data_IF_421869883259
#
_entry.id   IF_421869883259
#
_cell.length_a   1.000
_cell.length_b   1.000
_cell.length_c   1.000
_cell.angle_alpha   90.00
_cell.angle_beta   90.00
_cell.angle_gamma   90.00
#
_symmetry.space_group_name_H-M   'P 1'
#
loop_
_entity.id
_entity.type
_entity.pdbx_description
1 polymer ?
#
# COMPACT_ATOMS: atom_id res chain seq x y z
N UNK A 1 -16.25 -3.68 -25.28
CA UNK A 1 -16.82 -3.26 -24.11
C UNK A 1 -15.62 -3.13 -23.03
N UNK A 2 -15.37 -2.01 -22.73
CA UNK A 2 -14.29 -1.79 -21.86
C UNK A 2 -15.10 -1.96 -20.13
N UNK A 3 -15.09 -2.76 -19.78
CA UNK A 3 -15.54 -3.23 -18.20
C UNK A 3 -15.38 -1.75 -17.32
N UNK A 4 -16.37 -1.37 -16.54
CA UNK A 4 -15.86 0.11 -16.02
C UNK A 4 -15.04 -1.24 -14.70
N UNK A 5 -14.44 -0.68 -14.04
CA UNK A 5 -13.52 -1.32 -13.06
C UNK A 5 -13.69 -1.34 -11.49
N UNK A 6 -14.63 -0.79 -11.16
CA UNK A 6 -15.64 -1.23 -9.83
C UNK A 6 -16.74 -1.64 -10.41
N UNK A 7 -17.13 -3.16 -10.25
CA UNK A 7 -17.82 -3.62 -10.18
C UNK A 7 -19.13 -3.82 -9.35
N UNK A 8 -19.11 -2.83 -8.20
CA UNK A 8 -20.28 -2.97 -7.29
C UNK A 8 -20.70 -1.73 -7.95
N UNK A 9 -22.43 -2.00 -7.93
CA UNK A 9 -23.85 -1.24 -8.11
C UNK A 9 -23.02 0.38 -7.61
N UNK A 10 -23.62 1.40 -7.66
CA UNK A 10 -23.71 2.57 -6.91
C UNK A 10 -23.93 3.06 -5.69
N UNK A 11 -25.29 2.07 -5.84
CA UNK A 11 -26.11 2.07 -4.52
C UNK A 11 -25.09 1.13 -2.98
N UNK A 12 -24.19 0.08 -3.64
CA UNK A 12 -23.37 -0.34 -2.95
C UNK A 12 -22.44 0.40 -2.37
N UNK A 13 -22.11 0.83 -3.27
CA UNK A 13 -21.04 2.03 -3.19
C UNK A 13 -21.09 3.32 -2.30
N UNK A 14 -22.20 3.38 -2.40
CA UNK A 14 -23.11 4.90 -1.24
C UNK A 14 -23.33 4.18 0.07
N UNK A 15 -23.82 2.99 -0.01
CA UNK A 15 -24.01 1.97 1.43
C UNK A 15 -22.74 2.13 1.80
N UNK A 16 -21.66 1.44 1.55
CA UNK A 16 -20.07 1.65 2.13
C UNK A 16 -19.24 2.70 2.36
N UNK A 17 -19.43 3.96 1.91
CA UNK A 17 -19.38 5.15 2.19
C UNK A 17 -19.83 5.64 3.27
N UNK A 18 -21.03 5.13 3.50
CA UNK A 18 -22.05 5.79 4.52
C UNK A 18 -21.41 4.74 6.03
N UNK A 19 -21.43 3.58 5.77
CA UNK A 19 -20.80 2.93 6.71
C UNK A 19 -19.08 3.32 7.21
N UNK A 20 -18.60 3.09 6.18
CA UNK A 20 -17.24 4.08 6.38
C UNK A 20 -17.01 5.01 7.24
N UNK A 21 -17.65 6.12 6.74
CA UNK A 21 -17.69 7.18 7.42
C UNK A 21 -18.51 7.34 8.92
N UNK A 22 -18.84 5.94 9.48
CA UNK A 22 -19.88 6.24 10.66
C UNK A 22 -18.50 5.92 11.69
N UNK A 23 -17.23 5.40 11.16
CA UNK A 23 -15.73 4.55 11.71
C UNK A 23 -15.38 5.91 12.05
N UNK A 24 -15.35 6.92 11.89
CA UNK A 24 -14.74 8.23 11.92
C UNK A 24 -15.12 9.08 13.50
N UNK A 25 -16.50 8.80 13.72
CA UNK A 25 -16.86 9.11 14.99
C UNK A 25 -15.80 8.43 16.27
N UNK A 26 -15.09 6.87 16.20
CA UNK A 26 -14.34 6.20 16.96
C UNK A 26 -13.46 6.09 15.95
N UNK A 27 -12.30 6.25 15.58
CA UNK A 27 -11.74 5.39 14.59
C UNK A 27 -10.81 4.31 14.66
N UNK A 28 -11.45 3.35 14.26
CA UNK A 28 -10.65 1.94 14.25
C UNK A 28 -10.49 1.44 12.86
N UNK A 29 -10.24 2.40 11.63
CA UNK A 29 -9.70 2.05 10.25
C UNK A 29 -8.38 1.19 10.30
N UNK A 30 -7.72 1.34 11.11
CA UNK A 30 -6.03 0.68 11.05
C UNK A 30 -5.78 0.24 12.67
N UNK A 31 -4.98 -0.98 13.07
CA UNK A 31 -4.57 -1.65 14.37
C UNK A 31 -4.55 -0.98 15.44
N UNK A 32 -3.94 0.46 15.05
CA UNK A 32 -3.71 1.36 16.16
C UNK A 32 -5.07 1.88 16.85
N UNK A 33 -6.09 1.42 16.62
CA UNK A 33 -7.47 1.57 16.89
C UNK A 33 -7.40 3.21 17.95
N UNK A 34 -7.23 4.31 17.82
CA UNK A 34 -7.18 5.28 18.75
C UNK A 34 -8.38 6.28 18.92
N UNK A 35 -9.58 5.44 18.61
CA UNK A 35 -10.98 5.64 18.91
C UNK A 35 -10.78 7.04 18.98
N UNK A 36 -10.60 7.68 18.45
CA UNK A 36 -10.50 9.56 18.61
C UNK A 36 -11.86 9.58 17.86
N UNK A 37 -12.62 11.14 18.13
CA UNK A 37 -13.82 11.74 16.82
C UNK A 37 -13.37 12.50 15.66
N UNK A 38 -12.63 11.93 14.93
CA UNK A 38 -12.50 13.08 13.67
C UNK A 38 -13.23 13.42 13.41
N UNK A 39 -14.69 13.46 13.67
CA UNK A 39 -15.69 14.10 12.88
C UNK A 39 -16.13 15.28 14.05
N UNK A 40 -15.01 15.54 15.28
CA UNK A 40 -15.42 16.67 16.22
C UNK A 40 -13.98 17.44 15.98
N UNK A 41 -12.99 16.93 15.01
CA UNK A 41 -11.10 17.51 14.46
C UNK A 41 -10.19 16.69 15.44
N UNK A 42 -10.70 16.09 16.44
CA UNK A 42 -9.99 15.40 16.43
C UNK A 42 -9.13 14.36 15.57
N UNK A 43 -7.22 14.46 15.91
CA UNK A 43 -5.95 13.94 15.16
C UNK A 43 -5.65 12.62 15.81
N UNK A 44 -5.71 11.43 15.14
CA UNK A 44 -5.20 10.65 16.21
C UNK A 44 -3.37 10.35 15.45
N UNK A 45 -2.70 9.30 15.95
CA UNK A 45 -1.68 9.11 15.03
C UNK A 45 -1.27 9.16 14.17
N UNK A 46 -1.67 8.56 12.98
CA UNK A 46 -1.58 9.01 11.91
C UNK A 46 -1.42 10.50 11.11
N UNK A 47 -2.41 11.20 12.10
CA UNK A 47 -2.67 12.78 11.76
C UNK A 47 -4.01 13.04 10.93
N UNK A 48 -4.92 12.15 10.17
CA UNK A 48 -6.21 12.31 9.79
C UNK A 48 -6.88 12.44 10.46
N UNK A 49 -7.54 13.88 9.69
CA UNK A 49 -9.21 14.49 9.69
C UNK A 49 -10.42 13.79 8.92
N UNK A 50 -11.60 14.39 8.91
CA UNK A 50 -12.45 14.68 8.10
C UNK A 50 -12.29 14.60 6.35
N UNK A 51 -11.18 15.43 6.51
CA UNK A 51 -10.81 15.57 4.90
C UNK A 51 -9.76 14.77 4.46
N UNK A 52 -9.41 14.61 3.32
CA UNK A 52 -8.40 13.92 3.27
C UNK A 52 -6.84 14.51 3.08
N UNK A 53 -5.67 14.23 3.11
CA UNK A 53 -4.53 15.60 3.30
C UNK A 53 -3.84 14.07 1.87
N UNK A 54 -3.35 14.58 0.72
CA UNK A 54 -2.98 14.73 -0.51
C UNK A 54 -1.27 15.62 -0.18
N UNK A 55 -0.39 15.18 -0.47
CA UNK A 55 1.04 16.03 -0.60
C UNK A 55 1.43 15.62 -2.13
N UNK A 56 1.00 14.82 -3.31
CA UNK A 56 0.99 15.33 -4.58
C UNK A 56 0.29 14.07 -5.60
N UNK A 57 -0.37 14.44 -6.35
CA UNK A 57 -0.98 13.46 -7.56
C UNK A 57 -0.31 13.39 -8.96
N UNK A 58 -0.04 12.43 -9.62
CA UNK A 58 0.68 12.81 -10.82
C UNK A 58 1.10 11.22 -11.41
N UNK A 59 1.55 10.88 -12.55
CA UNK A 59 1.93 9.97 -13.76
C UNK A 59 3.53 9.40 -12.70
N UNK A 60 3.42 8.39 -12.28
CA UNK A 60 4.45 7.98 -11.39
C UNK A 60 5.17 6.43 -12.23
N UNK A 61 6.42 6.55 -12.65
CA UNK A 61 6.83 5.52 -13.35
C UNK A 61 8.08 4.41 -12.36
N UNK A 62 7.47 4.86 -11.06
CA UNK A 62 9.08 3.70 -10.15
C UNK A 62 7.71 3.09 -9.48
N UNK A 63 7.13 2.29 -9.48
CA UNK A 63 6.34 0.85 -9.50
C UNK A 63 6.30 0.11 -10.16
N UNK A 64 6.02 -1.35 -9.70
CA UNK A 64 6.57 -2.52 -10.06
C UNK A 64 6.06 -2.61 -12.01
N UNK A 65 6.72 -3.07 -12.66
CA UNK A 65 6.81 -3.02 -13.91
C UNK A 65 5.38 -3.11 -14.98
N UNK A 66 4.52 -4.14 -14.12
CA UNK A 66 2.92 -4.29 -14.37
C UNK A 66 2.34 -2.95 -14.14
N UNK A 67 2.70 -1.87 -12.88
CA UNK A 67 1.84 -0.98 -12.08
C UNK A 67 2.13 0.16 -13.14
N UNK A 68 3.41 0.19 -13.12
CA UNK A 68 4.06 1.63 -14.20
C UNK A 68 3.44 1.46 -15.82
N UNK A 69 4.05 -0.23 -16.11
CA UNK A 69 3.56 0.05 -17.46
C UNK A 69 4.53 1.41 -18.43
N UNK A 70 3.82 1.91 -19.71
CA UNK A 70 4.40 2.51 -20.49
C UNK A 70 3.70 4.06 -20.58
N UNK A 71 2.54 4.06 -19.38
CA UNK A 71 2.17 5.39 -19.43
C UNK A 71 2.38 5.95 -17.98
N UNK A 72 2.64 4.80 -17.24
CA UNK A 72 2.88 5.25 -15.77
C UNK A 72 1.66 5.32 -14.93
N UNK A 73 1.75 5.01 -13.96
CA UNK A 73 0.80 4.43 -12.65
C UNK A 73 0.53 5.73 -12.33
N UNK A 74 -0.99 6.57 -12.22
CA UNK A 74 -1.54 7.67 -11.71
C UNK A 74 -1.82 7.69 -10.09
N UNK A 75 -0.73 7.89 -9.63
CA UNK A 75 -0.53 7.86 -7.83
C UNK A 75 -0.58 9.40 -7.14
N UNK A 76 -1.87 9.18 -6.47
CA UNK A 76 -2.08 10.08 -5.08
C UNK A 76 -1.32 9.88 -3.84
N UNK A 77 -0.09 10.32 -3.22
CA UNK A 77 0.48 10.35 -2.51
C UNK A 77 -0.43 10.73 -0.76
N UNK A 78 -0.78 9.80 -0.09
CA UNK A 78 -1.81 10.60 0.81
C UNK A 78 -0.70 11.26 2.00
N UNK A 79 -0.93 11.86 2.84
CA UNK A 79 -0.18 12.43 3.76
C UNK A 79 -0.16 11.87 5.35
N UNK A 80 0.45 11.65 6.32
CA UNK A 80 0.40 10.72 7.24
C UNK A 80 0.63 9.50 7.31
N UNK A 81 1.16 8.90 8.12
CA UNK A 81 0.90 7.00 7.99
C UNK A 81 0.83 6.29 9.19
N UNK A 82 0.21 5.55 9.44
CA UNK A 82 -0.23 4.77 10.23
C UNK A 82 1.23 3.80 11.17
N UNK A 83 2.54 4.14 10.64
CA UNK A 83 3.78 3.69 11.02
C UNK A 83 4.43 4.71 11.02
N UNK A 84 5.95 4.62 11.67
CA UNK A 84 6.75 5.81 12.03
C UNK A 84 8.27 5.11 11.44
N UNK A 85 8.16 4.60 10.76
CA UNK A 85 9.70 3.70 10.10
C UNK A 85 10.73 4.61 10.35
N UNK A 86 11.86 4.82 11.23
CA UNK A 86 13.06 4.70 11.11
C UNK A 86 13.88 5.52 9.62
N UNK A 87 13.52 4.45 9.19
CA UNK A 87 14.25 4.69 7.19
C UNK A 87 13.36 5.06 6.15
N UNK A 88 11.87 5.61 7.12
CA UNK A 88 11.19 5.96 6.15
C UNK A 88 11.48 6.98 5.22
N UNK A 89 11.63 6.53 3.46
CA UNK A 89 11.92 7.59 2.64
C UNK A 89 11.23 8.80 2.21
N UNK A 90 10.04 8.72 2.49
CA UNK A 90 8.83 9.86 2.05
C UNK A 90 8.48 10.36 3.80
N UNK A 91 8.96 10.61 4.69
CA UNK A 91 9.30 10.50 5.61
C UNK A 91 8.55 12.41 5.84
N UNK A 92 8.65 13.10 4.75
CA UNK A 92 8.44 14.48 5.01
C UNK A 92 6.81 14.28 4.67
N UNK A 93 6.10 13.84 3.88
CA UNK A 93 4.94 13.79 3.85
C UNK A 93 4.38 12.55 4.97
N UNK A 94 4.88 11.52 5.08
CA UNK A 94 4.18 10.10 6.02
C UNK A 94 4.71 10.46 7.59
N UNK A 95 5.67 11.47 7.61
CA UNK A 95 5.67 11.56 9.27
C UNK A 95 5.62 13.18 9.79
N UNK A 96 5.76 14.08 8.89
CA UNK A 96 5.94 15.67 8.60
C UNK A 96 4.24 15.83 8.43
N UNK A 97 3.78 15.22 7.69
CA UNK A 97 2.33 15.55 7.11
C UNK A 97 2.34 16.23 6.19
N UNK A 98 3.47 16.75 5.44
CA UNK A 98 3.32 18.26 4.32
C UNK A 98 2.55 17.34 3.34
N UNK A 99 1.42 18.46 3.03
CA UNK A 99 0.34 18.17 2.03
C UNK A 99 -0.63 19.61 2.19
N UNK A 100 -1.86 19.28 1.26
CA UNK A 100 -2.98 19.94 1.93
C UNK A 100 -4.23 19.26 1.72
N UNK A 101 -5.35 19.83 2.46
CA UNK A 101 -6.38 18.92 2.53
C UNK A 101 -7.14 19.09 1.84
N UNK A 102 -8.09 18.09 1.02
CA UNK A 102 -8.66 18.34 -0.36
C UNK A 102 -10.08 17.48 -0.08
N UNK A 103 -11.04 18.26 -0.56
CA UNK A 103 -12.20 17.49 -0.55
C UNK A 103 -12.59 16.62 -1.25
N UNK A 104 -13.65 15.79 -0.64
CA UNK A 104 -13.71 14.44 -1.98
C UNK A 104 -14.20 14.69 -3.30
N UNK A 105 -15.24 16.07 -3.85
CA UNK A 105 -14.82 16.70 -4.96
C UNK A 105 -13.26 16.73 -5.40
N UNK A 106 -12.99 17.56 -4.81
CA UNK A 106 -11.57 17.83 -5.20
C UNK A 106 -10.43 16.30 -5.73
N UNK A 107 -10.84 15.35 -4.65
CA UNK A 107 -10.21 13.99 -4.82
C UNK A 107 -10.69 13.65 -6.24
N UNK A 108 -12.15 13.51 -6.18
CA UNK A 108 -12.56 12.85 -7.09
C UNK A 108 -11.94 13.81 -8.60
N UNK A 109 -11.76 15.11 -8.81
CA UNK A 109 -11.26 15.27 -10.38
C UNK A 109 -9.36 14.80 -10.17
N UNK A 110 -8.76 14.89 -9.02
CA UNK A 110 -7.59 14.28 -9.29
C UNK A 110 -7.36 13.02 -9.89
N UNK A 111 -8.13 11.75 -9.85
CA UNK A 111 -8.40 10.39 -10.27
C UNK A 111 -9.01 11.03 -11.49
N UNK A 112 -9.75 11.79 -11.98
CA UNK A 112 -10.62 12.04 -13.23
C UNK A 112 -8.92 12.43 -14.41
N UNK A 113 -8.36 13.47 -13.75
CA UNK A 113 -7.46 14.13 -14.09
C UNK A 113 -6.32 12.69 -14.57
N UNK A 114 -5.72 12.65 -13.74
CA UNK A 114 -5.18 11.33 -13.92
C UNK A 114 -5.39 9.92 -15.07
N UNK A 115 -6.72 9.63 -15.29
CA UNK A 115 -7.04 9.07 -16.25
C UNK A 115 -7.03 10.15 -17.56
N UNK A 116 -7.03 11.09 -17.50
CA UNK A 116 -6.97 11.85 -18.82
C UNK A 116 -5.77 11.99 -19.40
N UNK A 117 -4.51 11.82 -18.00
CA UNK A 117 -3.50 12.00 -18.29
C UNK A 117 -2.89 10.94 -19.09
N UNK A 118 -4.44 9.83 -19.01
CA UNK A 118 -3.51 8.62 -20.02
C UNK A 118 -3.11 7.51 -18.87
N UNK A 119 -2.89 7.40 -17.89
CA UNK A 119 -2.22 6.53 -16.63
C UNK A 119 -2.79 5.15 -16.81
N UNK A 120 -2.25 4.21 -16.46
CA UNK A 120 -2.78 3.01 -16.34
C UNK A 120 -3.72 2.26 -15.55
N UNK A 121 -3.79 3.37 -14.06
CA UNK A 121 -4.56 2.76 -12.88
C UNK A 121 -4.48 4.27 -11.94
N UNK A 122 -5.44 4.03 -11.12
CA UNK A 122 -5.75 5.20 -9.97
C UNK A 122 -4.83 4.15 -8.95
N UNK A 123 -3.76 4.66 -8.12
CA UNK A 123 -3.23 4.34 -7.61
C UNK A 123 -2.72 5.29 -5.80
N UNK A 124 -3.35 4.42 -5.19
CA UNK A 124 -3.39 5.50 -3.50
C UNK A 124 -1.74 4.65 -3.12
N UNK A 125 -1.37 5.61 -2.22
CA UNK A 125 0.20 5.10 -1.60
C UNK A 125 -0.45 5.67 -0.30
N UNK A 126 -0.56 5.06 0.70
CA UNK A 126 -0.59 5.05 1.97
C UNK A 126 -2.06 5.42 2.58
N UNK A 127 -3.02 5.10 2.35
CA UNK A 127 -4.47 4.89 2.12
C UNK A 127 -5.61 5.17 3.07
N UNK A 128 -5.09 3.65 3.76
CA UNK A 128 -5.53 3.39 4.87
C UNK A 128 -6.31 4.28 5.57
N UNK A 129 -6.00 5.25 6.19
CA UNK A 129 -6.55 6.34 7.15
C UNK A 129 -7.39 7.04 6.77
N UNK A 130 -7.48 7.14 5.21
CA UNK A 130 -8.45 7.64 4.33
C UNK A 130 -9.14 6.99 3.49
N UNK A 131 -9.11 5.62 3.63
CA UNK A 131 -10.85 4.97 3.46
C UNK A 131 -11.93 5.55 2.72
N UNK A 132 -12.42 6.23 4.07
CA UNK A 132 -13.98 6.93 4.03
C UNK A 132 -13.95 7.51 2.54
N UNK A 133 -13.01 8.56 2.73
CA UNK A 133 -12.78 9.89 1.69
C UNK A 133 -12.32 9.09 0.19
N UNK A 134 -11.73 8.27 0.05
CA UNK A 134 -11.20 7.22 -0.89
C UNK A 134 -12.53 6.95 -1.73
N UNK A 135 -13.21 6.37 -0.60
CA UNK A 135 -15.10 5.57 -1.34
C UNK A 135 -15.65 6.40 -1.78
N UNK A 136 -15.63 7.57 -1.09
CA UNK A 136 -16.33 8.92 -1.65
C UNK A 136 -16.24 9.28 -2.81
N UNK A 137 -14.83 10.18 -2.83
CA UNK A 137 -14.34 10.49 -3.68
C UNK A 137 -14.39 9.46 -5.44
N UNK A 138 -14.55 8.07 -4.86
CA UNK A 138 -14.63 7.30 -6.07
C UNK A 138 -15.83 6.84 -6.28
N UNK A 139 -17.21 7.37 -5.58
CA UNK A 139 -18.33 7.54 -6.17
C UNK A 139 -18.58 8.39 -7.37
N UNK A 140 -18.28 9.71 -6.14
CA UNK A 140 -18.24 10.95 -7.38
C UNK A 140 -17.44 10.96 -8.77
N UNK A 141 -16.22 9.95 -8.65
CA UNK A 141 -15.41 10.21 -9.88
C UNK A 141 -15.97 8.74 -10.66
N UNK A 142 -16.57 7.68 -10.61
CA UNK A 142 -17.33 7.19 -11.23
C UNK A 142 -18.77 7.59 -11.81
N UNK A 143 -19.31 8.73 -11.25
CA UNK A 143 -20.52 8.88 -11.87
C UNK A 143 -20.23 9.81 -13.15
N UNK A 144 -18.78 9.84 -13.40
CA UNK A 144 -18.11 11.01 -14.12
C UNK A 144 -17.41 10.21 -15.14
N UNK A 145 -17.46 8.82 -15.19
CA UNK A 145 -17.06 8.31 -16.11
C UNK A 145 -15.62 7.37 -15.58
N UNK A 146 -14.88 7.63 -14.49
CA UNK A 146 -13.78 6.85 -14.05
C UNK A 146 -14.11 5.42 -14.51
N UNK A 147 -12.75 5.12 -14.72
CA UNK A 147 -13.20 3.40 -15.37
C UNK A 147 -11.91 2.58 -15.31
N UNK A 148 -10.36 3.15 -14.74
CA UNK A 148 -9.23 2.67 -14.38
C UNK A 148 -9.18 1.96 -13.69
N UNK A 149 -8.58 0.51 -13.33
CA UNK A 149 -8.17 -0.05 -11.84
C UNK A 149 -7.60 0.28 -10.93
N UNK A 150 -8.27 0.22 -10.04
CA UNK A 150 -7.79 1.31 -8.76
C UNK A 150 -6.67 0.11 -7.83
N UNK A 151 -5.55 0.68 -7.77
CA UNK A 151 -4.02 0.00 -6.62
C UNK A 151 -4.41 0.24 -5.40
N UNK A 152 -4.17 -0.32 -4.30
CA UNK A 152 -4.10 0.01 -3.08
C UNK A 152 -2.85 -0.03 -2.45
N UNK A 153 -2.04 0.86 -2.50
CA UNK A 153 -0.41 0.99 -1.87
C UNK A 153 -0.35 0.71 -0.71
N UNK A 154 -0.10 0.03 0.17
CA UNK A 154 -0.06 -0.23 1.74
C UNK A 154 1.15 -0.56 2.31
N UNK A 155 1.17 -0.07 3.98
CA UNK A 155 2.12 -0.27 4.16
C UNK A 155 1.62 -1.81 5.03
N UNK A 156 1.27 -2.80 4.66
CA UNK A 156 0.27 -3.77 5.03
C UNK A 156 0.00 -3.99 6.52
N UNK A 157 -0.26 -3.06 7.48
CA UNK A 157 -0.69 -2.67 8.62
C UNK A 157 -2.49 -2.38 8.73
N UNK A 158 -2.89 -3.18 8.33
CA UNK A 158 -4.69 -3.31 7.93
C UNK A 158 -5.48 -4.05 9.28
N UNK A 159 -6.44 -3.67 9.28
CA UNK A 159 -7.71 -4.06 9.77
C UNK A 159 -8.29 -5.13 8.27
N UNK A 160 -8.68 -6.07 8.57
CA UNK A 160 -9.65 -6.77 8.20
C UNK A 160 -11.13 -6.36 7.70
N UNK A 161 -11.51 -5.62 8.88
CA UNK A 161 -12.45 -4.92 8.75
C UNK A 161 -12.66 -3.39 7.54
N UNK A 162 -11.80 -2.66 7.50
CA UNK A 162 -11.07 -1.72 6.63
C UNK A 162 -11.34 -2.39 5.28
N UNK A 163 -10.43 -3.67 5.20
CA UNK A 163 -10.06 -3.97 4.14
C UNK A 163 -11.55 -4.71 3.13
N UNK A 164 -12.59 -5.35 3.76
CA UNK A 164 -13.85 -5.68 3.59
C UNK A 164 -14.62 -4.06 2.92
N UNK A 165 -14.60 -3.01 3.26
CA UNK A 165 -14.94 -1.52 2.49
C UNK A 165 -14.48 -1.82 1.08
N UNK A 166 -13.57 -2.29 0.68
CA UNK A 166 -12.58 -2.29 -0.22
C UNK A 166 -12.99 -3.16 -1.67
N UNK A 167 -13.65 -4.48 -0.80
CA UNK A 167 -13.72 -5.37 -1.69
C UNK A 167 -15.06 -5.28 -3.29
N UNK A 168 -14.09 -5.45 -3.81
CA UNK A 168 -15.05 -5.38 -5.81
C UNK A 168 -14.72 -3.67 -5.52
N UNK A 169 -13.99 -3.18 -4.87
CA UNK A 169 -13.76 -1.65 -5.50
C UNK A 169 -12.09 -1.78 -5.73
N UNK A 170 -11.19 -2.22 -4.57
CA UNK A 170 -9.78 -2.11 -5.67
C UNK A 170 -9.68 -3.69 -6.16
N UNK A 171 -8.96 -3.23 -7.67
CA UNK A 171 -8.69 -4.54 -8.00
C UNK A 171 -7.65 -5.22 -7.86
N UNK A 172 -6.69 -4.13 -7.45
CA UNK A 172 -4.97 -4.43 -7.39
C UNK A 172 -4.72 -3.98 -5.93
N UNK A 173 -4.31 -5.12 -5.18
CA UNK A 173 -3.66 -4.51 -3.72
C UNK A 173 -1.92 -4.83 -4.15
N UNK A 174 -1.12 -3.65 -3.53
CA UNK A 174 -0.07 -3.64 -3.63
C UNK A 174 0.63 -3.17 -2.18
N UNK A 175 0.55 -4.13 -1.01
CA UNK A 175 0.71 -3.96 0.52
C UNK A 175 2.59 -4.30 0.17
N UNK A 176 3.12 -3.58 1.28
CA UNK A 176 4.38 -4.22 2.04
C UNK A 176 4.07 -5.35 2.50
N UNK A 177 4.84 -6.45 3.23
CA UNK A 177 4.99 -7.08 4.03
C UNK A 177 6.60 -6.65 4.54
N UNK A 178 6.69 -5.24 5.22
CA UNK A 178 7.59 -5.12 5.79
C UNK A 178 9.11 -6.00 6.76
N UNK A 179 8.01 -7.03 7.89
CA UNK A 179 8.55 -7.50 8.55
C UNK A 179 7.97 -8.77 8.78
N UNK A 180 8.42 -9.90 9.08
CA UNK A 180 8.20 -11.19 9.06
C UNK A 180 7.84 -11.79 10.74
N UNK A 181 7.86 -10.68 12.02
CA UNK A 181 7.92 -10.93 13.30
C UNK A 181 7.21 -9.42 13.60
N UNK A 182 6.71 -10.08 14.83
CA UNK A 182 6.49 -8.13 15.66
C UNK A 182 7.16 -7.20 16.27
N UNK A 183 8.48 -8.02 16.25
CA UNK A 183 9.40 -7.79 17.79
C UNK A 183 10.20 -6.26 16.37
N UNK A 184 10.27 -6.93 15.10
CA UNK A 184 11.34 -6.15 14.50
C UNK A 184 10.08 -4.73 14.00
N UNK A 185 8.80 -4.83 13.94
CA UNK A 185 7.49 -4.11 13.68
C UNK A 185 7.61 -3.02 14.85
N UNK A 186 7.88 -3.64 16.03
CA UNK A 186 7.63 -2.66 16.63
C UNK A 186 9.65 -1.75 17.05
N UNK A 187 10.27 -2.28 16.86
CA UNK A 187 11.37 -1.71 17.09
C UNK A 187 12.25 -0.91 15.81
N UNK A 188 11.41 -0.90 14.72
CA UNK A 188 12.14 -0.08 13.96
C UNK A 188 10.99 0.67 12.93
N UNK A 189 9.78 0.38 13.54
CA UNK A 189 8.36 1.06 12.69
C UNK A 189 7.30 1.59 13.65
N UNK A 190 7.31 1.44 15.29
CA UNK A 190 6.90 1.73 16.21
C UNK A 190 5.77 1.14 16.16
N UNK A 191 5.35 0.46 15.90
CA UNK A 191 3.91 -0.72 15.69
C UNK A 191 3.97 -2.07 16.48
N UNK A 192 3.13 -2.01 17.27
CA UNK A 192 2.76 -3.12 17.73
C UNK A 192 1.99 -4.39 17.11
N UNK A 193 2.53 -5.67 17.06
CA UNK A 193 1.14 -6.68 16.57
C UNK A 193 1.74 -6.50 14.92
N UNK A 194 2.82 -5.87 14.08
CA UNK A 194 2.97 -5.87 12.78
C UNK A 194 2.56 -6.94 11.69
N UNK A 195 3.30 -7.93 12.22
CA UNK A 195 3.39 -9.11 11.34
C UNK A 195 2.13 -9.84 11.56
N UNK A 196 1.31 -10.11 12.73
CA UNK A 196 0.13 -10.61 13.12
C UNK A 196 -1.15 -9.58 12.49
N UNK A 197 -0.76 -8.31 12.32
CA UNK A 197 -2.30 -7.58 11.31
C UNK A 197 -1.81 -7.93 9.79
N UNK A 198 -0.43 -7.84 9.54
CA UNK A 198 -0.27 -7.63 8.26
C UNK A 198 -0.11 -9.13 7.45
N UNK A 199 -0.07 -9.83 8.31
CA UNK A 199 -0.31 -11.60 7.76
C UNK A 199 -1.60 -11.93 7.47
N UNK A 200 -2.56 -11.39 8.58
CA UNK A 200 -4.03 -11.98 8.43
C UNK A 200 -4.89 -10.54 7.07
N UNK A 201 -3.82 -9.37 7.36
CA UNK A 201 -4.63 -8.63 6.16
C UNK A 201 -4.31 -8.94 4.81
N UNK A 202 -3.00 -9.31 4.66
CA UNK A 202 -2.22 -10.29 2.96
C UNK A 202 -3.52 -11.42 2.78
N UNK A 203 -3.79 -12.01 3.71
CA UNK A 203 -4.46 -13.20 3.46
C UNK A 203 -5.89 -12.61 2.58
N UNK A 204 -6.58 -11.39 3.11
CA UNK A 204 -7.89 -11.07 3.27
C UNK A 204 -7.61 -10.38 1.42
N UNK A 205 -6.90 -9.30 1.51
CA UNK A 205 -6.29 -8.92 0.41
C UNK A 205 -5.96 -10.21 -0.57
N UNK A 206 -5.68 -11.54 -0.70
CA UNK A 206 -5.25 -12.21 -1.39
C UNK A 206 -6.98 -13.18 -1.71
N UNK A 207 -7.71 -13.34 -0.96
CA UNK A 207 -8.90 -13.47 -0.93
C UNK A 207 -9.74 -12.71 -2.02
N UNK A 208 -9.55 -11.74 -1.68
CA UNK A 208 -10.56 -10.54 -2.60
C UNK A 208 -9.73 -10.56 -4.01
N UNK A 209 -8.13 -10.28 -4.12
CA UNK A 209 -8.24 -10.33 -6.00
C UNK A 209 -7.40 -11.35 -6.21
N UNK A 210 -6.89 -12.15 -5.56
CA UNK A 210 -6.02 -13.49 -5.63
C UNK A 210 -4.75 -13.23 -7.02
N UNK A 211 -4.35 -14.08 -7.08
CA UNK A 211 -2.77 -14.20 -8.13
C UNK A 211 -3.14 -12.70 -9.23
N UNK A 212 -1.76 -11.87 -9.33
CA UNK A 212 -1.56 -10.99 -10.13
C UNK A 212 -2.37 -11.62 -11.80
N UNK A 213 -2.89 -10.74 -12.58
CA UNK A 213 -3.56 -10.87 -14.01
C UNK A 213 -3.20 -9.73 -14.70
N UNK A 214 -2.33 -9.78 -15.65
CA UNK A 214 -1.77 -8.72 -16.50
C UNK A 214 -2.73 -9.08 -18.04
N UNK A 215 -2.93 -7.85 -18.69
CA UNK A 215 -3.42 -7.64 -20.05
C UNK A 215 -2.15 -8.17 -20.87
N UNK A 216 -2.71 -7.96 -22.53
CA UNK A 216 -1.83 -8.56 -23.54
C UNK A 216 -0.35 -7.77 -23.75
N UNK A 217 -0.66 -6.20 -22.74
CA UNK A 217 0.77 -5.26 -22.94
C UNK A 217 1.27 -5.45 -21.72
N UNK A 218 0.86 -6.65 -20.76
CA UNK A 218 1.93 -6.39 -19.47
C UNK A 218 1.42 -5.73 -18.23
N UNK A 219 0.13 -4.69 -18.66
CA UNK A 219 -0.32 -4.09 -17.58
C UNK A 219 -0.79 -4.87 -16.72
N UNK A 220 -0.83 -4.42 -15.43
CA UNK A 220 -1.74 -5.21 -14.49
C UNK A 220 -3.21 -4.69 -14.34
N UNK A 221 -4.12 -5.72 -14.15
CA UNK A 221 -5.60 -5.97 -14.38
C UNK A 221 -6.52 -6.06 -12.92
N UNK A 222 -5.89 -6.86 -11.97
CA UNK A 222 -6.79 -7.60 -11.07
C UNK A 222 -5.29 -8.04 -10.12
N UNK A 223 -5.38 -8.37 -9.17
CA UNK A 223 -4.42 -9.37 -7.86
C UNK A 223 -3.77 -8.50 -6.92
N UNK A 224 -2.68 -9.79 -6.80
CA UNK A 224 -2.01 -9.21 -5.57
C UNK A 224 -0.31 -9.05 -6.30
N UNK A 225 0.23 -8.08 -5.74
CA UNK A 225 1.76 -8.16 -5.50
C UNK A 225 2.03 -7.93 -4.54
N UNK A 226 3.09 -8.58 -3.58
CA UNK A 226 3.70 -7.82 -2.21
C UNK A 226 5.01 -7.56 -2.42
N UNK A 227 5.28 -6.57 -1.45
CA UNK A 227 6.62 -5.98 -1.39
C UNK A 227 7.30 -6.40 -0.26
N UNK A 228 8.47 -6.16 -0.36
CA UNK A 228 9.36 -6.53 0.69
C UNK A 228 10.59 -5.91 0.33
N UNK A 229 10.86 -5.30 1.41
CA UNK A 229 12.30 -4.28 1.23
C UNK A 229 13.36 -4.77 1.99
N UNK A 230 14.04 -5.64 1.94
CA UNK A 230 15.18 -6.66 2.39
C UNK A 230 16.17 -5.15 3.32
N UNK A 231 16.49 -5.37 4.42
CA UNK A 231 17.37 -4.66 5.39
C UNK A 231 18.44 -5.25 5.98
N UNK A 232 19.64 -4.86 5.73
CA UNK A 232 20.80 -4.90 6.27
C UNK A 232 20.88 -6.01 7.33
N UNK A 233 21.27 -6.87 7.54
CA UNK A 233 21.30 -8.01 8.89
C UNK A 233 19.99 -8.65 9.08
N UNK A 234 19.47 -9.06 7.93
CA UNK A 234 18.37 -9.53 7.99
C UNK A 234 17.20 -8.75 8.76
N UNK A 235 17.58 -7.84 9.35
CA UNK A 235 16.60 -6.65 10.57
C UNK A 235 14.96 -6.71 10.27
N UNK A 236 14.16 -6.95 8.87
CA UNK A 236 13.31 -7.14 8.22
C UNK A 236 13.22 -8.51 8.02
N UNK A 237 13.81 -9.58 8.81
CA UNK A 237 13.12 -10.92 8.68
C UNK A 237 12.57 -11.33 7.52
N UNK A 238 13.44 -11.50 6.81
CA UNK A 238 12.87 -11.88 5.42
C UNK A 238 12.70 -13.29 5.27
N UNK A 239 13.47 -13.90 5.88
CA UNK A 239 13.38 -15.48 5.96
C UNK A 239 12.10 -15.95 6.15
N UNK A 240 11.85 -15.38 7.29
CA UNK A 240 10.63 -15.56 8.10
C UNK A 240 9.23 -15.15 6.98
N UNK A 241 9.30 -14.03 6.38
CA UNK A 241 8.11 -13.05 5.58
C UNK A 241 8.39 -13.83 4.01
N UNK A 242 9.51 -14.87 3.53
CA UNK A 242 9.48 -15.87 2.61
C UNK A 242 8.82 -16.61 2.73
N UNK A 243 9.34 -17.67 4.03
CA UNK A 243 8.68 -18.75 4.68
C UNK A 243 6.46 -18.66 4.75
N UNK A 244 6.42 -17.15 5.30
CA UNK A 244 5.04 -16.98 5.27
C UNK A 244 4.27 -17.24 3.89
N UNK A 245 4.47 -16.19 3.01
CA UNK A 245 4.15 -15.69 1.77
C UNK A 245 4.15 -17.19 1.33
N UNK A 246 5.07 -18.18 1.14
CA UNK A 246 4.60 -19.23 0.66
C UNK A 246 3.99 -20.71 0.96
N UNK A 247 4.12 -20.65 2.34
CA UNK A 247 2.77 -21.88 3.25
C UNK A 247 1.73 -20.91 3.44
N UNK A 248 1.55 -19.99 3.75
CA UNK A 248 -0.17 -19.26 4.18
C UNK A 248 -0.84 -18.71 2.89
N UNK A 249 -0.05 -17.84 1.82
CA UNK A 249 -0.51 -17.18 1.23
C UNK A 249 -0.71 -18.04 -0.42
N UNK A 250 0.52 -18.05 -0.67
CA UNK A 250 0.36 -18.96 -1.79
C UNK A 250 1.70 -19.08 -3.03
N UNK A 251 2.48 -19.92 -2.88
CA UNK A 251 3.57 -20.03 -4.05
C UNK A 251 3.96 -19.40 -5.22
N UNK A 252 2.48 -19.49 -5.50
CA UNK A 252 2.47 -18.65 -6.98
C UNK A 252 2.12 -16.86 -6.88
N UNK A 253 2.17 -16.48 -5.67
CA UNK A 253 1.92 -15.03 -5.48
C UNK A 253 3.05 -14.29 -5.55
N UNK A 254 2.70 -13.13 -6.55
CA UNK A 254 4.18 -12.17 -6.80
C UNK A 254 4.68 -11.42 -5.68
N UNK A 255 5.92 -11.61 -5.73
CA UNK A 255 6.69 -10.43 -4.95
C UNK A 255 7.16 -9.61 -5.73
N UNK A 256 7.28 -8.86 -5.08
CA UNK A 256 8.60 -7.56 -5.45
C UNK A 256 9.95 -7.35 -4.51
N UNK A 257 10.99 -8.24 -4.26
CA UNK A 257 12.25 -8.31 -3.75
C UNK A 257 13.06 -7.05 -3.85
N UNK A 258 12.40 -6.11 -2.67
CA UNK A 258 13.50 -4.74 -3.08
C UNK A 258 14.90 -4.98 -2.60
N UNK A 259 15.83 -4.22 -2.97
CA UNK A 259 16.95 -3.59 -2.94
C UNK A 259 17.44 -2.79 -2.50
N UNK A 260 16.78 -1.62 -2.86
CA UNK A 260 16.51 -0.59 -3.21
C UNK A 260 16.72 0.38 -1.82
N UNK A 261 16.99 -0.41 -0.42
CA UNK A 261 17.03 0.25 1.03
C UNK A 261 18.21 1.13 0.61
N UNK A 262 18.38 2.34 1.38
CA UNK A 262 19.27 3.08 1.65
C UNK A 262 19.21 4.06 3.02
N UNK A 263 20.03 4.27 4.01
CA UNK A 263 19.99 5.13 4.89
C UNK A 263 19.19 6.36 4.97
N UNK A 264 17.26 6.75 5.68
CA UNK A 264 17.06 7.59 4.82
C UNK A 264 16.31 7.96 6.66
N UNK A 265 16.16 9.28 6.29
CA UNK A 265 15.27 9.63 7.85
C UNK A 265 16.03 9.63 9.18
N UNK A 266 15.80 8.87 10.83
CA UNK A 266 16.24 8.46 11.18
C UNK A 266 17.50 7.32 11.42
N UNK A 267 17.44 6.72 10.65
CA UNK A 267 18.32 5.17 10.51
C UNK A 267 19.79 5.83 10.36
N UNK A 268 20.09 6.95 9.69
CA UNK A 268 21.19 7.31 10.03
C UNK A 268 22.32 7.32 11.01
N UNK A 269 21.19 6.92 12.60
CA UNK A 269 21.58 7.28 13.97
C UNK A 269 21.78 5.94 14.26
N UNK A 270 20.97 4.57 13.81
CA UNK A 270 21.20 3.34 13.95
C UNK A 270 22.33 2.51 13.02
N UNK A 271 23.06 2.32 13.50
CA UNK A 271 24.50 1.66 13.20
C UNK A 271 23.97 0.61 12.32
N UNK A 272 23.08 -0.38 12.51
CA UNK A 272 22.66 -1.56 11.99
C UNK A 272 21.70 -1.18 10.55
N UNK A 273 21.05 0.02 10.40
CA UNK A 273 20.62 0.53 9.76
C UNK A 273 20.93 1.52 8.53
N UNK A 274 22.87 1.90 9.21
CA UNK A 274 23.14 2.95 8.26
C UNK A 274 24.30 2.39 7.40
N UNK A 275 23.83 1.65 6.45
CA UNK A 275 24.52 0.84 5.36
C UNK A 275 23.40 0.52 4.24
N UNK A 276 23.62 0.41 3.33
CA UNK A 276 22.98 -0.66 2.35
C UNK A 276 22.99 -2.14 2.38
N UNK A 277 22.51 -2.73 1.74
CA UNK A 277 22.29 -3.47 1.67
C UNK A 277 23.11 -4.65 0.83
N UNK A 278 24.16 -5.39 1.25
CA UNK A 278 25.05 -5.81 0.01
C UNK A 278 24.37 -7.09 -0.68
N UNK A 279 25.07 -7.26 -1.95
CA UNK A 279 24.96 -8.24 -2.75
C UNK A 279 24.46 -9.71 -2.15
N UNK A 280 25.74 -9.97 -1.22
CA UNK A 280 25.01 -11.38 -1.09
C UNK A 280 24.16 -11.56 0.13
N UNK A 281 23.77 -10.42 0.86
CA UNK A 281 22.89 -10.28 1.87
C UNK A 281 21.79 -10.61 0.58
N UNK A 282 21.43 -10.10 0.01
CA UNK A 282 20.06 -9.75 -1.38
C UNK A 282 20.30 -11.22 -2.10
N UNK A 283 21.35 -11.59 -2.69
CA UNK A 283 21.33 -13.01 -3.27
C UNK A 283 20.98 -14.26 -2.77
N UNK A 284 21.44 -14.16 -1.34
CA UNK A 284 21.10 -15.00 -0.70
C UNK A 284 19.61 -15.12 -0.04
N UNK A 285 18.88 -14.00 -0.39
CA UNK A 285 17.47 -13.69 -0.26
C UNK A 285 16.37 -14.62 -1.09
N UNK A 286 16.88 -13.90 -2.48
CA UNK A 286 16.31 -14.51 -4.08
C UNK A 286 16.68 -15.79 -3.93
N UNK A 287 17.65 -16.07 -3.47
CA UNK A 287 17.65 -17.89 -3.64
C UNK A 287 17.06 -18.75 -2.67
N UNK A 288 17.26 -18.33 -1.20
CA UNK A 288 16.12 -18.81 -0.34
C UNK A 288 14.37 -18.93 -0.69
N UNK A 289 14.32 -17.64 -1.52
CA UNK A 289 12.68 -17.40 -2.35
C UNK A 289 12.34 -18.09 -3.52
N UNK A 290 14.09 -18.70 -4.26
CA UNK A 290 13.74 -19.58 -5.25
C UNK A 290 13.39 -21.72 -4.44
N UNK A 291 14.14 -21.44 -3.51
CA UNK A 291 14.11 -22.44 -3.16
C UNK A 291 12.94 -23.20 -2.27
N UNK A 292 12.17 -22.03 -1.72
CA UNK A 292 10.99 -22.41 -1.20
C UNK A 292 9.63 -22.36 -2.43
N UNK A 293 10.65 -22.13 -3.82
CA UNK A 293 9.32 -22.69 -4.27
C UNK A 293 8.14 -20.98 -5.30
N UNK A 294 8.71 -20.28 -4.65
CA UNK A 294 8.57 -18.57 -4.89
C UNK A 294 9.19 -18.33 -6.19
N UNK A 295 8.44 -17.97 -7.36
CA UNK A 295 9.59 -18.14 -8.88
C UNK A 295 8.73 -16.81 -9.62
N UNK A 296 7.67 -16.19 -8.93
CA UNK A 296 7.15 -15.12 -10.05
C UNK A 296 7.55 -13.87 -8.62
N UNK A 297 8.89 -13.62 -9.16
CA UNK A 297 9.29 -12.60 -8.27
C UNK A 297 10.06 -11.31 -9.34
N UNK A 298 9.88 -9.95 -9.01
CA UNK A 298 10.64 -9.08 -9.48
C UNK A 298 11.97 -8.74 -8.65
N UNK A 299 12.91 -9.02 -9.42
CA UNK A 299 14.10 -8.93 -8.68
C UNK A 299 14.87 -7.81 -8.97
N UNK A 300 15.34 -6.79 -8.20
CA UNK A 300 16.20 -5.44 -8.36
C UNK A 300 17.99 -6.10 -8.99
N UNK A 301 18.90 -5.18 -9.92
CA UNK A 301 19.65 -5.61 -9.43
C UNK A 301 20.55 -4.56 -8.66
N UNK A 302 21.45 -5.14 -7.83
CA UNK A 302 22.42 -4.12 -7.02
C UNK A 302 23.79 -3.56 -7.83
N UNK A 303 23.65 -2.82 -7.94
CA UNK A 303 25.08 -1.83 -9.02
C UNK A 303 26.00 -1.59 -7.31
N UNK A 304 27.27 -2.32 -7.37
CA UNK A 304 28.19 -2.38 -6.54
C UNK A 304 28.60 -1.14 -6.66
N UNK A 305 28.45 0.01 -6.01
CA UNK A 305 29.49 1.50 -6.03
C UNK A 305 30.14 1.18 -5.15
#
# INVERSE_FOLDING_TARGET
MIMAFVPISDEELAQRVAEAKKVLASCTLCPRECRINRLEGEQGFCGGGVSARVASYNSHFGEEPPISGDRGSGTVFFSGCTLRCLFCQNYPISQFREGREVTSIELSRMFLKLQDDGCHNINFVTPTHFVPQILEALLLAKSKGLTLPLVYNTSGYERVETLKFLEGVVAIYLPDLKYGDDIAGQEISGVNNYFTFAGTALKEMFRQAGLLKVDRKGAAREGLIVRHLILPDNLSTTDKVLRFLAKEVSPEVTISLMAQYFPAHKAVSYPHLNRRVSSSEYSGMVKLAQDLGLHNLFIQEICEN
#
